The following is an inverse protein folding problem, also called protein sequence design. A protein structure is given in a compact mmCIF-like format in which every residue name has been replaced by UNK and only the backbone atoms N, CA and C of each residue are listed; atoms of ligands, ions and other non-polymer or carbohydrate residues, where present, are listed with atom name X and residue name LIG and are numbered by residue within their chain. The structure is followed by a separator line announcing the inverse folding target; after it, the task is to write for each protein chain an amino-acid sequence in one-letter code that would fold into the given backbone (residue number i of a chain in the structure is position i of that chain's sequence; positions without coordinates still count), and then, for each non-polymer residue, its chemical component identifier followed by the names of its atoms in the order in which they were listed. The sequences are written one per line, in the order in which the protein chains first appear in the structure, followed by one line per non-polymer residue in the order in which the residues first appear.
data_IF_371146685749
#
_entry.id   IF_371146685749
#
_cell.length_a   1.000
_cell.length_b   1.000
_cell.length_c   1.000
_cell.angle_alpha   90.00
_cell.angle_beta   90.00
_cell.angle_gamma   90.00
#
_symmetry.space_group_name_H-M   'P 1'
#
loop_
_entity.id
_entity.type
_entity.pdbx_description
1 polymer ?
#
# COMPACT_ATOMS: atom_id res chain seq x y z
N UNK A 1 4.97 -4.76 -11.13
CA UNK A 1 4.38 -3.96 -12.56
C UNK A 1 5.48 -2.85 -13.16
N UNK A 2 6.39 -2.31 -13.37
CA UNK A 2 7.33 -1.67 -13.55
C UNK A 2 8.03 -2.57 -14.56
N UNK A 3 8.80 -4.32 -14.47
CA UNK A 3 9.31 -5.15 -15.17
C UNK A 3 8.06 -5.80 -16.15
N UNK A 4 6.20 -5.33 -16.08
CA UNK A 4 5.83 -5.83 -16.83
C UNK A 4 5.70 -4.80 -17.91
N UNK A 5 6.58 -3.69 -18.09
CA UNK A 5 6.24 -2.78 -18.67
C UNK A 5 4.81 -2.00 -19.41
N UNK A 6 4.15 -1.64 -18.30
CA UNK A 6 2.84 -0.47 -18.11
C UNK A 6 3.42 0.67 -18.39
N UNK A 7 3.02 1.15 -19.76
CA UNK A 7 3.07 2.51 -20.00
C UNK A 7 2.13 3.76 -19.55
N UNK A 8 2.51 4.78 -19.63
CA UNK A 8 1.67 5.82 -19.25
C UNK A 8 1.10 5.80 -17.81
N UNK A 9 1.97 5.54 -16.77
CA UNK A 9 2.10 5.56 -15.74
C UNK A 9 3.40 6.05 -15.10
N UNK A 10 3.33 6.62 -13.73
CA UNK A 10 4.43 7.16 -13.08
C UNK A 10 4.13 6.29 -12.10
N UNK A 11 4.88 5.51 -11.35
CA UNK A 11 5.93 4.71 -10.08
C UNK A 11 5.93 5.48 -9.34
N UNK A 12 5.56 5.14 -8.28
CA UNK A 12 5.78 5.71 -6.67
C UNK A 12 5.75 4.86 -5.69
N UNK A 13 6.97 4.62 -4.66
CA UNK A 13 7.16 3.99 -3.83
C UNK A 13 6.96 4.58 -2.54
N UNK A 14 6.29 3.91 -1.71
CA UNK A 14 5.73 4.67 -0.23
C UNK A 14 6.30 3.69 0.52
N UNK A 15 7.38 3.75 1.59
CA UNK A 15 7.27 2.91 2.94
C UNK A 15 8.76 3.27 4.05
N UNK A 16 8.07 3.00 5.17
CA UNK A 16 8.83 3.15 6.10
C UNK A 16 10.27 2.65 6.58
N UNK A 17 10.36 1.55 5.69
CA UNK A 17 11.91 0.61 5.57
C UNK A 17 12.36 0.59 4.45
N UNK A 18 14.05 1.39 4.58
CA UNK A 18 14.95 2.60 4.13
C UNK A 18 15.10 1.52 3.10
N UNK A 19 15.83 0.23 3.81
CA UNK A 19 16.54 -0.75 3.20
C UNK A 19 15.56 -1.88 1.70
N UNK A 20 13.88 -2.23 1.78
CA UNK A 20 12.77 -2.64 1.38
C UNK A 20 13.03 -1.35 0.25
N UNK A 21 12.70 0.36 0.60
CA UNK A 21 12.37 1.62 -0.09
C UNK A 21 13.77 1.15 -1.57
N UNK A 22 15.13 0.89 -1.11
CA UNK A 22 16.47 1.37 -1.36
C UNK A 22 16.42 0.30 -2.82
N UNK A 23 15.71 -1.12 -2.68
CA UNK A 23 15.61 -2.38 -3.81
C UNK A 23 14.38 -1.77 -4.65
N UNK A 24 13.85 -0.60 -4.16
CA UNK A 24 12.56 -0.51 -5.43
C UNK A 24 12.96 0.02 -6.80
N UNK A 25 12.51 -0.30 -7.67
CA UNK A 25 12.81 -0.29 -9.19
C UNK A 25 12.07 0.99 -9.32
N UNK A 26 11.08 1.99 -8.78
CA UNK A 26 10.07 2.78 -8.78
C UNK A 26 10.88 4.53 -8.69
N UNK A 27 10.95 5.02 -9.48
CA UNK A 27 11.61 6.03 -10.19
C UNK A 27 11.56 7.10 -8.87
N UNK A 28 10.37 7.25 -7.99
CA UNK A 28 10.11 8.30 -7.55
C UNK A 28 10.01 7.19 -5.95
N UNK A 29 10.78 7.54 -5.32
CA UNK A 29 11.26 6.84 -3.96
C UNK A 29 10.57 7.57 -2.56
N UNK A 30 9.69 7.39 -1.77
CA UNK A 30 9.32 8.44 -0.75
C UNK A 30 9.33 7.67 0.64
N UNK A 31 10.60 8.06 1.40
CA UNK A 31 10.86 7.20 2.78
C UNK A 31 10.19 8.32 3.96
N UNK A 32 8.78 7.45 3.83
CA UNK A 32 8.16 8.29 5.33
C UNK A 32 8.80 7.81 6.62
N UNK A 33 8.65 8.39 7.93
CA UNK A 33 8.56 8.41 9.20
C UNK A 33 10.25 7.96 9.16
N UNK A 34 11.65 8.81 8.52
CA UNK A 34 12.66 8.48 8.89
C UNK A 34 12.84 8.72 10.35
N UNK A 35 12.30 9.77 11.27
CA UNK A 35 12.49 9.54 12.63
C UNK A 35 12.25 8.96 13.35
N UNK A 36 10.55 8.41 13.33
CA UNK A 36 9.68 7.54 13.83
C UNK A 36 10.74 6.18 13.87
N UNK A 37 10.81 5.46 12.76
CA UNK A 37 11.32 4.07 12.75
C UNK A 37 12.86 3.88 12.61
N UNK A 38 13.69 5.08 12.34
CA UNK A 38 14.86 4.93 12.19
C UNK A 38 15.26 3.92 10.96
N UNK A 39 14.43 3.63 9.92
CA UNK A 39 14.67 2.66 8.45
C UNK A 39 14.22 1.60 8.80
N UNK A 40 13.57 0.83 10.15
CA UNK A 40 13.44 -0.18 10.71
C UNK A 40 11.95 -0.40 10.05
N UNK A 41 10.81 0.05 9.54
CA UNK A 41 9.90 -0.55 9.30
C UNK A 41 8.63 0.26 10.56
N UNK A 42 7.79 -0.39 10.29
CA UNK A 42 6.25 0.08 11.63
C UNK A 42 5.95 -0.49 12.20
N UNK A 43 6.45 -2.02 12.15
CA UNK A 43 5.90 -3.27 13.49
C UNK A 43 4.92 -4.12 13.59
N UNK A 44 4.46 -3.94 12.19
CA UNK A 44 2.65 -4.15 12.48
C UNK A 44 1.92 -3.24 13.17
N UNK A 45 2.41 -1.77 13.41
CA UNK A 45 1.37 -0.91 14.03
C UNK A 45 1.06 -0.47 13.01
N UNK A 46 -0.22 0.08 12.61
CA UNK A 46 -0.70 0.82 11.50
C UNK A 46 -0.51 2.58 12.18
N UNK A 47 -0.36 2.44 13.30
CA UNK A 47 -0.45 4.06 14.07
C UNK A 47 0.97 4.59 13.59
N UNK A 48 2.06 3.85 13.26
CA UNK A 48 2.82 4.28 13.68
C UNK A 48 3.63 4.48 11.79
N UNK A 49 2.86 4.17 10.67
CA UNK A 49 2.40 4.04 9.37
C UNK A 49 1.55 5.05 9.12
N UNK A 50 0.16 5.51 9.67
CA UNK A 50 -0.38 7.05 9.63
C UNK A 50 0.22 8.35 10.07
N UNK A 51 1.23 8.15 11.59
CA UNK A 51 1.83 9.18 11.80
C UNK A 51 3.49 9.35 11.02
N UNK A 52 3.76 8.67 10.10
CA UNK A 52 5.01 8.46 9.55
C UNK A 52 4.28 9.06 7.89
N UNK A 53 3.34 9.13 7.18
CA UNK A 53 2.32 9.63 6.44
C UNK A 53 2.16 10.81 6.49
N UNK A 54 1.63 11.29 7.79
CA UNK A 54 1.07 12.61 7.79
C UNK A 54 2.50 13.74 7.95
N UNK A 55 3.37 13.07 8.77
CA UNK A 55 4.86 14.03 9.27
C UNK A 55 5.77 14.15 7.52
N UNK A 56 5.21 13.67 6.54
CA UNK A 56 5.62 13.61 5.57
C UNK A 56 4.93 13.72 4.12
N UNK A 57 3.68 14.10 4.87
CA UNK A 57 2.68 14.51 3.70
C UNK A 57 3.44 15.63 2.49
N UNK A 58 4.36 16.56 2.92
CA UNK A 58 4.50 17.57 1.75
C UNK A 58 5.43 16.65 0.86
N UNK A 59 5.99 16.25 0.76
CA UNK A 59 7.02 15.14 -0.11
C UNK A 59 5.74 14.16 -0.92
N UNK A 60 4.90 13.58 -0.29
CA UNK A 60 3.97 12.63 -0.63
C UNK A 60 3.05 13.53 -1.87
N UNK A 61 2.87 14.57 -1.35
CA UNK A 61 1.63 15.40 -2.40
C UNK A 61 2.58 16.02 -3.64
N UNK A 62 3.80 16.10 -3.61
CA UNK A 62 4.60 17.08 -4.62
C UNK A 62 4.45 16.02 -6.22
N UNK A 63 4.58 14.69 -5.58
CA UNK A 63 4.55 13.53 -7.19
C UNK A 63 2.80 13.74 -7.49
N UNK A 64 2.26 13.86 -6.28
CA UNK A 64 0.33 13.47 -6.85
C UNK A 64 -0.14 15.14 -7.51
N UNK A 65 0.78 16.40 -7.52
CA UNK A 65 -0.09 17.32 -7.97
C UNK A 65 -0.19 16.73 -9.59
N UNK A 66 -0.97 17.31 -10.53
CA UNK A 66 -1.43 17.10 -11.95
C UNK A 66 -1.82 15.44 -12.08
N UNK A 67 -1.61 14.84 -11.46
CA UNK A 67 -2.57 13.26 -11.63
C UNK A 67 -3.76 13.50 -12.12
N UNK A 68 -4.00 12.96 -13.06
CA UNK A 68 -5.76 12.98 -12.77
C UNK A 68 -6.56 11.93 -12.17
N UNK A 69 -5.81 10.53 -12.32
CA UNK A 69 -5.98 9.56 -11.60
C UNK A 69 -4.77 8.96 -11.10
N UNK A 70 -5.34 8.29 -9.85
CA UNK A 70 -4.02 7.92 -9.17
C UNK A 70 -4.49 6.44 -8.47
N UNK A 71 -3.66 5.40 -8.77
CA UNK A 71 -3.65 4.08 -7.90
C UNK A 71 -2.87 3.48 -7.04
N UNK A 72 -3.59 3.59 -5.81
CA UNK A 72 -3.03 3.15 -3.95
C UNK A 72 -2.93 1.59 -4.10
N UNK A 73 -2.20 1.23 -4.06
CA UNK A 73 -1.59 -0.34 -4.15
C UNK A 73 -1.26 -0.65 -2.61
N UNK A 74 -1.52 -1.37 -1.80
CA UNK A 74 -1.17 -2.04 -0.77
C UNK A 74 -1.81 -3.09 0.42
N UNK A 75 -0.90 -3.76 0.79
CA UNK A 75 -1.19 -5.02 1.72
C UNK A 75 -1.45 -4.97 2.75
N UNK A 76 -2.94 -4.86 3.17
CA UNK A 76 -3.49 -4.75 4.55
C UNK A 76 -3.06 -5.81 5.43
N UNK A 77 -3.27 -5.40 6.69
CA UNK A 77 -3.02 -5.87 8.14
C UNK A 77 -0.96 -5.84 8.27
N UNK A 78 -0.43 -5.10 7.60
CA UNK A 78 0.80 -4.94 8.12
C UNK A 78 0.56 -3.25 8.83
N UNK A 79 1.86 -2.64 9.29
CA UNK A 79 2.00 -1.39 9.66
C UNK A 79 1.77 -0.45 8.79
N UNK A 80 2.53 -0.24 7.98
CA UNK A 80 2.81 1.21 6.95
C UNK A 80 1.84 1.11 5.69
N UNK A 81 1.78 -0.10 5.48
CA UNK A 81 0.44 -0.24 4.00
C UNK A 81 -0.95 0.21 4.76
N UNK A 82 -1.26 -0.42 5.64
CA UNK A 82 -2.43 0.22 6.38
C UNK A 82 -2.46 1.50 7.29
N UNK A 83 -1.75 2.05 7.50
CA UNK A 83 -1.54 3.23 8.22
C UNK A 83 -1.52 4.27 7.10
N UNK A 84 -0.95 4.12 6.31
CA UNK A 84 -0.38 5.22 5.39
C UNK A 84 -0.96 5.27 4.24
N UNK A 85 -1.97 4.28 3.76
CA UNK A 85 -2.77 4.20 2.54
C UNK A 85 -3.88 5.20 2.51
N UNK A 86 -4.85 5.18 3.70
CA UNK A 86 -6.14 6.19 3.91
C UNK A 86 -5.16 7.78 4.04
N UNK A 87 -3.83 7.61 4.60
CA UNK A 87 -3.48 9.14 4.66
C UNK A 87 -3.21 9.98 2.98
N UNK A 88 -2.65 8.70 1.84
CA UNK A 88 -2.31 8.54 1.10
C UNK A 88 -3.25 9.17 0.30
N UNK A 89 -4.60 8.49 0.27
CA UNK A 89 -5.97 8.62 -0.39
C UNK A 89 -6.44 9.81 -0.14
N UNK A 90 -6.38 10.41 0.91
CA UNK A 90 -7.15 12.09 1.34
C UNK A 90 -6.12 12.61 0.57
N UNK A 91 -5.15 12.70 0.46
CA UNK A 91 -3.86 13.24 -0.13
C UNK A 91 -3.96 13.68 -1.62
N UNK A 92 -4.19 12.27 -2.39
CA UNK A 92 -4.47 12.54 -4.07
C UNK A 92 -6.00 12.60 -4.06
N UNK A 93 -7.02 12.89 -3.47
CA UNK A 93 -8.43 13.62 -3.53
C UNK A 93 -7.91 15.30 -3.29
N UNK A 94 -7.35 15.19 -2.48
CA UNK A 94 -7.36 17.20 -2.00
C UNK A 94 -6.25 17.39 -3.46
N UNK A 95 -5.44 16.82 -4.17
CA UNK A 95 -4.86 17.27 -5.28
C UNK A 95 -5.69 17.09 -6.49
N UNK A 96 -7.26 16.64 -6.31
CA UNK A 96 -8.16 16.68 -7.75
C UNK A 96 -7.71 15.25 -8.10
N UNK A 97 -7.22 14.01 -7.64
CA UNK A 97 -7.12 13.31 -8.42
C UNK A 97 -8.54 12.07 -8.50
N UNK A 98 -9.03 11.24 -9.04
CA UNK A 98 -9.67 10.32 -8.88
C UNK A 98 -8.56 9.41 -8.34
N UNK A 99 -9.25 8.80 -7.22
CA UNK A 99 -9.02 7.57 -6.38
C UNK A 99 -9.08 6.15 -6.45
N UNK A 100 -7.80 5.68 -6.79
CA UNK A 100 -8.58 3.92 -6.76
C UNK A 100 -7.76 3.12 -5.85
N UNK A 101 -8.25 2.55 -4.99
CA UNK A 101 -7.68 1.67 -4.16
C UNK A 101 -7.37 -0.01 -4.45
N UNK A 102 -6.36 -0.15 -4.43
CA UNK A 102 -5.74 -1.92 -4.89
C UNK A 102 -5.50 -2.51 -3.77
N UNK A 103 -6.12 -3.20 -2.86
CA UNK A 103 -5.37 -3.74 -1.82
C UNK A 103 -5.37 -5.39 -1.43
N UNK A 104 -4.51 -5.86 -0.97
CA UNK A 104 -4.81 -7.18 -0.48
C UNK A 104 -5.40 -7.29 0.66
N UNK A 105 -6.15 -8.29 1.54
CA UNK A 105 -6.32 -8.75 2.05
C UNK A 105 -5.41 -10.04 2.67
N UNK A 106 -4.92 -10.21 3.88
CA UNK A 106 -4.00 -11.68 4.39
C UNK A 106 -4.30 -12.50 4.46
N UNK A 107 -3.47 -13.65 4.56
CA UNK A 107 -4.20 -14.96 4.04
C UNK A 107 -4.93 -15.09 6.03
N UNK A 108 -5.69 -16.28 5.72
CA UNK A 108 -6.25 -16.76 7.15
C UNK A 108 -5.20 -17.04 7.68
N UNK A 109 -4.17 -17.72 7.50
CA UNK A 109 -3.28 -18.41 8.28
C UNK A 109 -2.05 -17.42 8.75
N UNK A 110 -2.55 -15.95 8.59
CA UNK A 110 -1.40 -15.28 8.84
C UNK A 110 -1.42 -14.39 10.53
N UNK A 111 -2.59 -15.28 10.57
CA UNK A 111 -3.30 -14.41 12.25
C UNK A 111 -4.34 -14.04 12.42
N UNK A 112 -4.96 -13.88 13.25
CA UNK A 112 -6.11 -13.38 14.08
C UNK A 112 -5.86 -11.55 13.80
N UNK A 113 -4.52 -11.31 14.28
CA UNK A 113 -3.96 -10.01 14.85
C UNK A 113 -4.00 -8.99 13.54
N UNK A 114 -3.29 -10.12 12.44
CA UNK A 114 -2.83 -9.56 11.05
C UNK A 114 -4.69 -8.57 10.33
N UNK A 115 -5.41 -10.00 10.38
CA UNK A 115 -7.04 -9.62 10.05
C UNK A 115 -7.47 -9.02 10.42
N UNK A 116 -8.03 -8.49 11.53
CA UNK A 116 -8.10 -7.57 12.52
C UNK A 116 -7.70 -6.32 11.78
N UNK A 117 -6.13 -5.72 11.97
CA UNK A 117 -5.70 -4.56 10.99
C UNK A 117 -5.96 -4.37 9.77
N UNK A 118 -6.18 -5.43 8.86
CA UNK A 118 -6.38 -5.64 8.02
C UNK A 118 -7.79 -4.47 7.39
N UNK A 119 -9.05 -5.35 8.28
CA UNK A 119 -10.14 -5.18 8.86
C UNK A 119 -10.23 -3.89 8.80
N UNK A 120 -9.75 -3.23 10.02
CA UNK A 120 -9.58 -1.48 10.38
C UNK A 120 -9.33 -1.19 8.95
N UNK A 121 -7.97 -0.93 8.73
CA UNK A 121 -7.74 0.17 7.86
C UNK A 121 -8.01 -0.32 5.95
N UNK A 122 -9.45 -1.03 5.87
CA UNK A 122 -9.85 -1.46 4.99
C UNK A 122 -10.70 -0.73 5.43
N UNK A 123 -11.74 -0.31 6.25
CA UNK A 123 -13.09 0.40 6.75
C UNK A 123 -12.07 2.23 6.29
N UNK A 124 -11.03 2.14 7.05
CA UNK A 124 -10.30 3.59 6.84
C UNK A 124 -10.16 3.82 5.17
N UNK A 125 -9.35 3.33 4.60
CA UNK A 125 -8.92 3.15 3.33
C UNK A 125 -10.34 3.58 2.57
N UNK A 126 -11.62 2.36 2.63
CA UNK A 126 -12.98 2.84 1.85
C UNK A 126 -13.22 4.27 1.55
N UNK A 127 -13.16 4.75 2.89
CA UNK A 127 -13.99 6.27 3.48
C UNK A 127 -13.27 7.37 2.17
N UNK A 128 -12.05 6.75 2.01
CA UNK A 128 -10.93 7.87 1.24
C UNK A 128 -11.29 7.56 -0.07
N UNK A 129 -11.31 6.56 -0.47
CA UNK A 129 -11.44 6.61 -2.19
C UNK A 129 -12.67 6.31 -2.58
N UNK A 130 -12.33 6.49 -3.97
CA UNK A 130 -13.58 6.40 -5.06
C UNK A 130 -13.97 5.30 -4.89
N UNK A 131 -12.80 4.03 -5.67
CA UNK A 131 -13.22 3.28 -5.48
C UNK A 131 -12.08 1.90 -4.82
N UNK A 132 -12.68 0.93 -4.29
CA UNK A 132 -11.57 -0.21 -3.39
C UNK A 132 -11.85 -1.75 -4.19
N UNK A 133 -11.18 -2.12 -5.07
CA UNK A 133 -10.66 -3.27 -5.22
C UNK A 133 -10.05 -3.69 -4.05
N UNK A 134 -10.75 -5.11 -3.38
CA UNK A 134 -9.84 -5.99 -2.67
C UNK A 134 -9.64 -7.34 -2.92
N UNK A 135 -8.58 -7.67 -2.97
CA UNK A 135 -8.26 -8.97 -3.28
C UNK A 135 -7.65 -10.09 -1.90
N UNK A 136 -8.45 -10.62 -2.06
CA UNK A 136 -8.30 -11.69 -0.69
C UNK A 136 -7.53 -12.74 -1.11
N UNK A 137 -6.10 -12.90 -0.09
CA UNK A 137 -5.38 -13.79 -0.47
C UNK A 137 -5.61 -15.28 -0.36
N UNK A 138 -6.41 -15.82 0.17
CA UNK A 138 -7.13 -16.85 0.17
C UNK A 138 -7.62 -17.37 -0.97
N UNK A 139 -7.95 -16.17 -2.03
CA UNK A 139 -8.78 -16.80 -3.46
C UNK A 139 -7.29 -17.28 -4.44
N UNK A 140 -6.01 -17.04 -4.16
CA UNK A 140 -4.77 -17.09 -4.30
C UNK A 140 -5.01 -18.94 -4.32
N UNK A 141 -5.45 -19.30 -3.46
CA UNK A 141 -4.67 -20.70 -2.74
C UNK A 141 -5.69 -21.92 -3.65
N UNK A 142 -6.51 -21.33 -4.09
CA UNK A 142 -7.58 -22.05 -4.93
C UNK A 142 -7.10 -21.97 -6.57
N UNK A 143 -6.52 -21.23 -6.97
CA UNK A 143 -5.95 -21.22 -8.27
C UNK A 143 -4.08 -21.90 -8.23
N UNK A 144 -3.80 -21.81 -7.15
CA UNK A 144 -2.66 -22.25 -7.25
C UNK A 144 -2.74 -23.88 -7.46
N UNK A 145 -3.72 -24.32 -6.74
CA UNK A 145 -4.19 -26.09 -6.55
C UNK A 145 -3.91 -26.64 -7.71
N UNK A 146 -4.46 -26.14 -9.23
CA UNK A 146 -4.72 -26.19 -10.56
C UNK A 146 -3.40 -27.10 -11.59
N UNK A 147 -2.24 -26.39 -10.75
CA UNK A 147 -0.73 -26.50 -11.34
C UNK A 147 0.44 -27.32 -10.72
N UNK A 148 -0.22 -28.08 -10.08
CA UNK A 148 0.60 -28.53 -9.00
C UNK A 148 0.26 -30.38 -9.48
N UNK A 149 -0.58 -31.04 -10.49
CA UNK A 149 -0.88 -32.45 -10.25
C UNK A 149 -0.38 -32.91 -11.75
N UNK A 150 0.71 -32.22 -12.25
CA UNK A 150 1.24 -32.92 -13.66
C UNK A 150 2.76 -32.57 -13.94
N UNK A 151 3.55 -33.86 -13.90
CA UNK A 151 5.04 -33.98 -14.08
C UNK A 151 5.44 -34.33 -12.03
N UNK A 152 5.68 -35.40 -12.00
CA UNK A 152 6.00 -36.53 -12.75
C UNK A 152 5.69 -37.84 -12.12
#
# INVERSE_FOLDING_TARGET
MIEARIHGVEFIAVNTDAQALHNSNAPIRIHVGKSLTRGLGAGMNPEVGRQAAIDTKEEIMTPLKGADMVFLTCGLGGGTGTGAAPVIADLAREAGALTVGVVTKPFSFEGAQRSRIAEDGWHALREKVDALITIPNDRLLSVIDRKKLTMC
#
